data_IF_268036174636
#
_entry.id   IF_268036174636
#
_cell.length_a   1.000
_cell.length_b   1.000
_cell.length_c   1.000
_cell.angle_alpha   90.00
_cell.angle_beta   90.00
_cell.angle_gamma   90.00
#
_symmetry.space_group_name_H-M   'P 1'
#
loop_
_entity.id
_entity.type
_entity.pdbx_description
1 polymer ?
#
# COMPACT_ATOMS: atom_id res chain seq x y z
N UNK A 1 -2.30 67.81 -1.67
CA UNK A 1 -1.94 66.55 -1.26
C UNK A 1 -2.93 65.15 -1.53
N UNK A 2 -2.28 64.91 -2.45
CA UNK A 2 -3.21 63.04 -3.11
C UNK A 2 -2.29 61.92 -2.17
N UNK A 3 -3.21 61.53 -1.63
CA UNK A 3 -2.91 60.29 -0.61
C UNK A 3 -3.36 59.00 -1.78
N UNK A 4 -2.49 58.82 -2.29
CA UNK A 4 -2.01 56.92 -2.43
C UNK A 4 -3.58 55.90 -2.27
N UNK A 5 -3.93 55.51 -3.27
CA UNK A 5 -4.35 54.20 -4.05
C UNK A 5 -3.63 53.21 -2.95
N UNK A 6 -4.64 52.23 -2.35
CA UNK A 6 -4.53 51.17 -1.74
C UNK A 6 -5.18 50.00 -2.26
N UNK A 7 -5.34 49.43 -3.31
CA UNK A 7 -5.46 48.11 -3.67
C UNK A 7 -4.79 46.84 -3.14
N UNK A 8 -5.87 46.42 -2.42
CA UNK A 8 -5.36 44.81 -1.82
C UNK A 8 -5.73 44.36 -2.44
N UNK A 9 -4.93 43.55 -3.23
CA UNK A 9 -4.78 42.12 -4.25
C UNK A 9 -5.13 40.99 -3.10
N UNK A 10 -5.96 40.91 -2.95
CA UNK A 10 -6.05 39.02 -2.16
C UNK A 10 -5.45 37.81 -3.36
N UNK A 11 -4.21 37.91 -3.32
CA UNK A 11 -3.53 36.33 -3.53
C UNK A 11 -4.35 35.47 -3.36
N UNK A 12 -4.94 34.74 -4.21
CA UNK A 12 -5.38 33.09 -3.96
C UNK A 12 -4.54 32.42 -2.94
N UNK A 13 -4.51 31.92 -2.11
CA UNK A 13 -3.45 31.02 -1.72
C UNK A 13 -3.94 29.85 -2.14
N UNK A 14 -3.64 29.20 -3.25
CA UNK A 14 -3.89 27.84 -3.81
C UNK A 14 -2.95 27.46 -2.63
N UNK A 15 -3.11 26.41 -1.56
CA UNK A 15 -2.28 25.45 -1.26
C UNK A 15 -2.00 24.32 -1.58
N UNK A 16 -0.50 24.32 -2.36
CA UNK A 16 -0.57 23.06 -3.09
C UNK A 16 -0.44 22.03 -2.02
N UNK A 17 -1.48 21.36 -2.09
CA UNK A 17 -1.24 19.83 -1.89
C UNK A 17 -0.47 19.13 -2.55
N UNK A 18 0.53 19.25 -2.45
CA UNK A 18 1.88 18.48 -2.96
C UNK A 18 1.46 16.70 -2.94
N UNK A 19 0.52 15.96 -3.24
CA UNK A 19 0.17 14.86 -3.34
C UNK A 19 0.81 13.89 -3.69
N UNK A 20 2.55 14.24 -3.15
CA UNK A 20 3.67 13.32 -3.75
C UNK A 20 3.14 11.99 -3.76
N UNK A 21 3.26 11.58 -5.05
CA UNK A 21 2.38 9.96 -5.66
C UNK A 21 3.70 9.12 -5.11
N UNK A 22 3.69 8.68 -3.85
CA UNK A 22 4.63 7.93 -3.42
C UNK A 22 4.38 6.31 -4.37
N UNK A 23 5.36 6.39 -5.05
CA UNK A 23 5.78 4.95 -5.88
C UNK A 23 6.49 4.01 -5.22
N UNK A 24 5.26 3.08 -5.16
CA UNK A 24 6.44 1.82 -4.41
C UNK A 24 6.92 0.81 -5.08
N UNK A 25 7.95 0.39 -5.45
CA UNK A 25 8.98 -0.46 -5.73
C UNK A 25 9.45 -2.05 -4.62
N UNK A 26 8.85 -3.03 -5.38
CA UNK A 26 9.01 -4.29 -4.70
C UNK A 26 10.75 -4.94 -3.78
N UNK A 27 11.61 -4.22 -4.92
CA UNK A 27 12.31 -4.45 -4.84
C UNK A 27 13.15 -3.41 -3.56
N UNK A 28 12.40 -2.43 -3.08
CA UNK A 28 12.20 -1.54 -2.36
C UNK A 28 12.49 -2.20 -0.84
N UNK A 29 11.80 -3.61 -0.89
CA UNK A 29 11.62 -4.22 0.63
C UNK A 29 10.36 -3.00 0.96
N UNK A 30 10.26 -3.55 2.50
CA UNK A 30 9.48 -2.47 3.22
C UNK A 30 9.78 -2.49 4.69
N UNK A 31 9.79 -1.38 5.53
CA UNK A 31 9.99 -1.54 6.62
C UNK A 31 9.00 -1.27 8.11
N UNK A 32 8.86 -2.25 7.98
CA UNK A 32 7.35 -2.02 9.83
C UNK A 32 7.70 -1.72 11.08
N UNK A 33 7.72 -0.81 11.39
CA UNK A 33 8.02 -0.87 12.59
C UNK A 33 9.78 -1.48 13.01
N UNK A 34 9.85 -2.62 13.67
CA UNK A 34 11.16 -3.52 13.50
C UNK A 34 11.27 -4.45 12.75
N UNK A 35 10.04 -4.53 11.94
CA UNK A 35 10.33 -5.42 10.73
C UNK A 35 10.82 -5.31 9.53
N UNK A 36 11.77 -5.72 9.26
CA UNK A 36 11.78 -5.70 7.33
C UNK A 36 11.58 -6.65 6.56
N UNK A 37 10.78 -6.51 5.57
CA UNK A 37 9.83 -7.56 4.87
C UNK A 37 11.11 -7.03 3.37
N UNK A 38 11.64 -8.53 2.97
CA UNK A 38 12.81 -7.71 2.03
C UNK A 38 11.96 -8.77 0.67
N UNK A 39 12.33 -8.51 -0.34
CA UNK A 39 11.65 -8.49 -1.87
C UNK A 39 11.57 -9.60 -1.64
N UNK A 40 12.31 -10.68 -1.76
CA UNK A 40 12.16 -12.29 -1.44
C UNK A 40 10.78 -12.21 -0.80
N UNK A 41 10.47 -12.02 0.61
CA UNK A 41 9.37 -12.22 1.32
C UNK A 41 8.02 -12.11 0.93
N UNK A 42 8.57 -10.86 0.35
CA UNK A 42 6.79 -10.39 -0.45
C UNK A 42 6.30 -10.77 -1.83
N UNK A 43 7.67 -11.89 -2.50
CA UNK A 43 7.01 -12.33 -3.88
C UNK A 43 6.43 -13.41 -3.29
N UNK A 44 7.21 -13.94 -2.48
CA UNK A 44 6.60 -15.31 -1.69
C UNK A 44 5.44 -15.67 -0.96
N UNK A 45 5.08 -14.54 -0.46
CA UNK A 45 3.62 -13.90 0.01
C UNK A 45 2.77 -13.97 -1.51
N UNK A 46 3.32 -13.12 -2.31
CA UNK A 46 2.52 -12.79 -3.43
C UNK A 46 2.07 -13.83 -4.89
N UNK A 47 3.20 -14.61 -4.63
CA UNK A 47 3.29 -15.87 -5.80
C UNK A 47 2.19 -17.18 -5.78
N UNK A 48 1.87 -17.47 -4.48
CA UNK A 48 0.45 -18.41 -4.04
C UNK A 48 -0.99 -18.11 -4.90
N UNK A 49 -0.71 -16.73 -4.71
CA UNK A 49 -2.22 -16.21 -5.34
C UNK A 49 -2.09 -15.42 -6.36
N UNK A 50 -1.25 -15.59 -7.12
CA UNK A 50 -1.13 -15.24 -8.84
C UNK A 50 -1.24 -15.87 -9.72
N UNK A 51 -2.05 -16.11 -11.21
CA UNK A 51 -1.71 -17.00 -11.91
C UNK A 51 -2.29 -16.24 -13.13
N UNK A 52 -1.77 -16.99 -13.99
CA UNK A 52 -1.47 -16.27 -15.99
C UNK A 52 -3.21 -16.50 -16.08
N UNK A 53 -3.59 -15.60 -16.42
CA UNK A 53 -5.38 -15.71 -17.41
C UNK A 53 -4.80 -16.50 -18.61
N UNK A 54 -5.73 -16.36 -19.46
CA UNK A 54 -5.96 -17.24 -21.13
C UNK A 54 -5.36 -16.11 -21.96
N UNK A 55 -5.18 -14.64 -21.60
CA UNK A 55 -5.24 -13.54 -22.19
C UNK A 55 -3.19 -13.56 -22.01
N UNK A 56 -2.87 -14.19 -21.19
CA UNK A 56 -1.17 -14.16 -20.46
C UNK A 56 -1.31 -13.28 -19.77
N UNK A 57 -2.09 -12.56 -18.97
CA UNK A 57 -1.85 -11.43 -17.81
C UNK A 57 -1.98 -12.00 -16.34
N UNK A 58 -1.44 -11.72 -15.61
CA UNK A 58 -1.74 -11.87 -14.38
C UNK A 58 -2.53 -11.65 -13.74
N UNK A 59 -3.09 -12.53 -12.93
CA UNK A 59 -4.59 -12.43 -12.29
C UNK A 59 -4.59 -13.27 -10.74
N UNK A 60 -5.28 -12.38 -10.12
CA UNK A 60 -5.36 -12.12 -8.33
C UNK A 60 -5.98 -13.52 -8.32
N UNK A 61 -6.09 -14.76 -7.53
CA UNK A 61 -6.92 -15.40 -7.22
C UNK A 61 -7.40 -15.59 -5.49
N UNK A 62 -8.47 -14.90 -5.86
CA UNK A 62 -9.46 -15.02 -4.37
C UNK A 62 -9.60 -16.06 -3.28
N UNK A 63 -8.70 -16.12 -2.21
CA UNK A 63 -8.15 -16.72 -1.14
C UNK A 63 -9.59 -15.94 0.15
N UNK A 64 -10.14 -17.13 0.82
CA UNK A 64 -10.73 -16.61 1.96
C UNK A 64 -9.46 -16.02 3.40
N UNK A 65 -8.43 -15.61 3.16
CA UNK A 65 -7.42 -15.28 4.01
C UNK A 65 -6.97 -13.68 3.53
N UNK A 66 -7.71 -13.59 2.30
CA UNK A 66 -7.73 -12.49 1.75
C UNK A 66 -8.45 -11.34 2.45
N UNK A 67 -8.24 -9.98 2.22
CA UNK A 67 -8.63 -8.89 2.70
C UNK A 67 -8.98 -7.72 2.04
N UNK A 68 -9.48 -7.02 1.40
CA UNK A 68 -9.65 -5.87 0.24
C UNK A 68 -10.20 -4.74 0.30
N UNK A 69 -9.95 -3.42 -0.40
CA UNK A 69 -9.83 -2.84 -0.41
C UNK A 69 -10.11 -1.90 -1.10
N UNK A 70 -10.58 -0.92 -1.73
CA UNK A 70 -10.86 0.22 -3.34
C UNK A 70 -10.51 1.79 -3.01
N UNK A 71 -9.21 1.60 -4.03
CA UNK A 71 -8.90 2.93 -4.23
C UNK A 71 -9.14 3.77 -5.01
N UNK A 72 -9.57 5.07 -4.62
CA UNK A 72 -9.99 6.30 -5.74
C UNK A 72 -8.94 6.73 -6.40
N UNK A 73 -8.79 6.45 -7.78
CA UNK A 73 -9.26 7.19 -8.94
C UNK A 73 -10.32 5.84 -9.57
N UNK A 74 -11.46 6.68 -10.34
CA UNK A 74 -12.37 5.81 -10.91
C UNK A 74 -12.09 5.13 -12.21
N UNK A 75 -12.09 4.42 -12.24
CA UNK A 75 -12.61 3.25 -11.94
C UNK A 75 -12.06 2.54 -10.99
N UNK A 76 -12.83 2.61 -9.87
CA UNK A 76 -12.20 2.06 -8.41
C UNK A 76 -11.27 0.59 -8.53
N UNK A 77 -10.29 0.57 -8.64
CA UNK A 77 -9.23 -0.42 -8.88
C UNK A 77 -9.38 -0.95 -7.46
N UNK A 78 -9.48 -2.03 -7.18
CA UNK A 78 -9.63 -3.01 -5.68
C UNK A 78 -7.89 -2.91 -5.55
N UNK A 79 -7.29 -3.28 -4.28
CA UNK A 79 -6.80 -3.77 -4.06
C UNK A 79 -6.46 -5.00 -2.54
N UNK A 80 -5.77 -6.06 -3.05
CA UNK A 80 -6.12 -7.18 -1.88
C UNK A 80 -4.71 -7.45 -0.86
N UNK A 81 -5.13 -7.20 0.06
CA UNK A 81 -4.00 -7.82 1.22
C UNK A 81 -3.85 -9.07 1.47
N UNK A 82 -2.85 -9.64 1.46
CA UNK A 82 -2.04 -10.63 1.23
C UNK A 82 -1.59 -10.82 2.92
N UNK A 83 -1.40 -11.86 3.60
CA UNK A 83 -1.26 -11.90 4.79
C UNK A 83 0.59 -12.02 4.44
N UNK A 84 1.30 -10.96 5.63
CA UNK A 84 2.82 -11.70 5.65
C UNK A 84 3.07 -12.39 7.02
N UNK A 85 4.22 -12.68 7.21
CA UNK A 85 4.80 -14.01 8.01
C UNK A 85 5.34 -12.87 9.45
N UNK A 86 5.66 -13.06 10.36
CA UNK A 86 6.37 -12.76 11.25
C UNK A 86 7.76 -12.45 10.70
N UNK A 87 8.50 -11.64 10.45
CA UNK A 87 10.36 -11.29 10.11
C UNK A 87 10.44 -10.23 11.19
N UNK A 88 12.00 -10.86 11.74
CA UNK A 88 12.83 -9.71 12.74
C UNK A 88 13.57 -8.56 11.40
N UNK A 89 14.49 -7.97 12.47
CA UNK A 89 14.69 -6.76 11.93
C UNK A 89 16.34 -6.66 10.99
N UNK A 90 16.25 -8.23 10.68
CA UNK A 90 17.24 -8.19 9.45
C UNK A 90 16.20 -8.85 8.03
N UNK A 91 14.65 -9.38 8.48
CA UNK A 91 14.11 -9.45 7.88
C UNK A 91 14.38 -11.27 7.54
N UNK A 92 14.46 -11.77 8.37
CA UNK A 92 14.35 -13.28 8.63
C UNK A 92 13.27 -13.69 9.14
N UNK A 93 12.73 -14.62 8.51
CA UNK A 93 10.99 -15.34 8.92
C UNK A 93 11.54 -16.03 10.49
N UNK A 94 10.66 -15.50 11.43
CA UNK A 94 11.09 -16.17 12.66
C UNK A 94 9.59 -16.80 12.92
N UNK A 95 8.35 -16.42 11.90
CA UNK A 95 7.17 -17.58 12.30
C UNK A 95 6.58 -17.19 11.03
N UNK A 96 6.09 -18.64 10.87
CA UNK A 96 4.70 -18.54 9.04
C UNK A 96 3.52 -17.99 9.38
N UNK A 97 3.11 -18.16 10.89
CA UNK A 97 2.10 -17.61 11.47
C UNK A 97 1.50 -15.97 11.24
N UNK A 98 0.13 -15.88 10.03
CA UNK A 98 0.09 -14.60 9.30
C UNK A 98 0.36 -13.06 10.58
N UNK A 99 0.70 -12.58 10.49
CA UNK A 99 0.84 -11.22 11.29
C UNK A 99 -0.25 -10.21 10.76
N UNK A 100 -0.37 -8.91 11.55
CA UNK A 100 -1.55 -7.62 11.21
C UNK A 100 -0.63 -6.94 10.04
N UNK A 101 0.46 -7.49 9.63
CA UNK A 101 0.79 -6.70 8.22
C UNK A 101 0.49 -7.65 7.07
N UNK A 102 0.35 -6.54 5.93
CA UNK A 102 -0.08 -7.60 4.71
C UNK A 102 0.61 -6.52 3.48
N UNK A 103 1.03 -7.30 2.28
CA UNK A 103 1.21 -7.18 0.87
C UNK A 103 0.03 -7.01 0.54
N UNK A 104 -0.37 -5.51 -0.16
CA UNK A 104 -1.05 -5.20 -0.77
C UNK A 104 -0.55 -5.24 -2.32
N UNK A 105 -1.66 -5.84 -3.32
CA UNK A 105 -1.48 -5.60 -5.00
C UNK A 105 -2.14 -5.54 -5.49
N UNK A 106 -2.13 -5.03 -6.43
CA UNK A 106 -3.67 -4.58 -7.36
C UNK A 106 -4.07 -6.26 -8.21
N UNK A 107 -5.39 -5.84 -9.10
CA UNK A 107 -5.80 -7.10 -9.35
C UNK A 107 -4.72 -8.30 -10.57
N UNK A 108 -3.94 -6.95 -10.88
CA UNK A 108 -2.79 -7.85 -11.79
C UNK A 108 -1.52 -8.29 -11.06
N UNK A 109 -1.48 -8.64 -10.11
CA UNK A 109 -0.53 -9.07 -8.98
C UNK A 109 0.78 -7.76 -9.06
N UNK A 110 0.10 -6.47 -9.21
CA UNK A 110 1.60 -5.76 -9.21
C UNK A 110 1.29 -5.06 -7.46
N UNK A 111 2.35 -5.39 -7.40
CA UNK A 111 2.87 -4.28 -5.57
C UNK A 111 2.72 -3.40 -5.72
N UNK A 112 1.79 -3.04 -4.57
CA UNK A 112 1.25 -1.45 -4.08
C UNK A 112 2.01 -1.09 -2.78
N UNK A 113 1.99 -1.75 -2.02
CA UNK A 113 2.41 -0.92 -0.39
C UNK A 113 2.41 -2.07 0.56
N UNK A 114 3.40 -2.11 1.60
CA UNK A 114 2.66 -3.38 2.46
C UNK A 114 2.49 -2.14 3.76
N UNK A 115 1.21 -2.51 4.84
CA UNK A 115 0.67 -1.92 5.47
C UNK A 115 0.36 -2.86 6.62
N UNK A 116 0.07 -2.17 7.46
CA UNK A 116 -0.63 -3.04 9.11
C UNK A 116 -1.90 -2.65 8.99
N UNK A 117 -2.76 -3.56 8.81
CA UNK A 117 -4.05 -3.59 8.73
C UNK A 117 -4.91 -3.71 10.41
N UNK A 118 -5.11 -2.38 10.94
CA UNK A 118 -5.48 -2.27 12.41
C UNK A 118 -6.71 -2.58 12.71
N UNK A 119 -7.73 -2.43 11.79
CA UNK A 119 -9.20 -2.80 11.63
C UNK A 119 -10.02 -3.21 9.78
N UNK A 120 -10.71 -4.22 10.19
CA UNK A 120 -11.59 -4.13 9.12
C UNK A 120 -13.11 -3.67 9.32
N UNK A 121 -13.55 -3.87 7.95
CA UNK A 121 -15.05 -2.90 8.37
C UNK A 121 -15.98 -3.89 8.69
N UNK A 122 -17.23 -3.48 9.44
CA UNK A 122 -18.37 -5.00 9.72
C UNK A 122 -18.46 -6.08 9.10
N UNK A 123 -18.09 -6.22 8.04
CA UNK A 123 -18.41 -6.79 6.87
C UNK A 123 -17.17 -8.70 7.01
N UNK A 124 -15.97 -8.00 7.98
CA UNK A 124 -15.28 -8.80 8.20
C UNK A 124 -13.75 -8.94 7.19
N UNK A 125 -14.22 -8.11 6.16
CA UNK A 125 -13.50 -8.76 4.89
C UNK A 125 -12.94 -7.18 3.68
N UNK A 126 -13.57 -6.29 4.09
CA UNK A 126 -13.32 -5.09 3.86
C UNK A 126 -12.09 -4.23 4.58
N UNK A 127 -11.01 -3.62 4.31
CA UNK A 127 -9.97 -2.77 4.83
C UNK A 127 -10.71 -2.03 5.25
N UNK A 128 -11.28 -0.94 6.18
CA UNK A 128 -11.17 -0.09 6.63
C UNK A 128 -9.71 1.57 6.00
N UNK A 129 -9.89 2.35 5.42
CA UNK A 129 -8.67 2.67 4.84
C UNK A 129 -8.10 4.00 6.21
N UNK A 130 -9.29 4.20 6.44
CA UNK A 130 -9.19 5.17 7.89
C UNK A 130 -7.98 4.82 8.90
N UNK A 131 -7.88 3.06 8.93
CA UNK A 131 -7.54 2.52 10.25
C UNK A 131 -6.69 1.64 9.73
N UNK A 132 -5.71 1.66 8.41
CA UNK A 132 -5.13 1.14 7.92
C UNK A 132 -3.29 1.98 7.70
N UNK A 133 -2.02 1.71 8.63
CA UNK A 133 -1.23 2.17 8.58
C UNK A 133 -0.22 1.67 7.35
N UNK A 134 0.17 2.54 6.46
CA UNK A 134 1.93 2.03 5.77
C UNK A 134 2.63 1.95 6.20
N UNK A 135 3.46 0.83 5.50
CA UNK A 135 4.76 1.24 6.12
C UNK A 135 6.17 2.08 5.25
N UNK A 136 7.32 1.81 5.51
CA UNK A 136 7.97 2.97 5.01
C UNK A 136 9.03 1.81 4.00
N UNK A 137 9.62 2.57 2.99
CA UNK A 137 10.53 1.19 1.88
C UNK A 137 11.49 1.18 2.62
N UNK A 138 12.18 0.11 2.44
CA UNK A 138 13.41 -0.40 3.23
C UNK A 138 14.63 0.24 2.54
N UNK A 139 14.70 0.72 1.13
CA UNK A 139 15.88 0.68 0.74
C UNK A 139 15.20 2.40 -0.23
N UNK A 140 16.07 3.83 -0.80
CA UNK A 140 15.70 4.65 -1.23
C UNK A 140 15.30 4.02 -2.69
N UNK A 141 15.27 5.74 -3.55
CA UNK A 141 14.83 5.24 -4.67
C UNK A 141 16.08 5.70 -5.24
N UNK A 142 16.58 4.49 -6.01
CA UNK A 142 18.03 4.50 -6.84
C UNK A 142 17.31 4.57 -8.48
#
# INVERSE_FOLDING_TARGET
MRLTNILILFACSITDVDAELKYWRIQQGAKCGASIYRQETLEDAIKPHCRINSDGKPEIILTDDMKRSYIIPEPPTPLYYLPLPSVDANGEIVSKEPTDYHVAVDPYCEFNVVTEVMSVADDGITVDNEMRKDCVPDKPFT
#
